data_IF_558927758981
#
_entry.id   IF_558927758981
#
_cell.length_a   1.000
_cell.length_b   1.000
_cell.length_c   1.000
_cell.angle_alpha   90.00
_cell.angle_beta   90.00
_cell.angle_gamma   90.00
#
_symmetry.space_group_name_H-M   'P 1'
#
loop_
_entity.id
_entity.type
_entity.pdbx_description
1 polymer ?
#
# COMPACT_ATOMS: atom_id res chain seq x y z
N UNK A 1 -30.19 -54.50 49.95
CA UNK A 1 -29.21 -54.20 48.81
C UNK A 1 -29.86 -53.46 47.83
N UNK A 2 -31.11 -53.34 47.77
CA UNK A 2 -31.19 -52.98 46.51
C UNK A 2 -31.87 -51.94 46.18
N UNK A 3 -31.93 -51.08 47.24
CA UNK A 3 -32.14 -49.42 47.58
C UNK A 3 -31.03 -48.70 47.58
N UNK A 4 -29.60 -49.55 48.22
CA UNK A 4 -27.91 -49.26 48.03
C UNK A 4 -28.05 -49.01 46.34
N UNK A 5 -28.06 -49.58 46.08
CA UNK A 5 -27.73 -49.77 44.04
C UNK A 5 -28.42 -48.43 43.47
N UNK A 6 -29.41 -48.46 43.99
CA UNK A 6 -30.17 -46.90 43.13
C UNK A 6 -29.74 -45.50 44.04
N UNK A 7 -28.54 -45.19 44.80
CA UNK A 7 -28.71 -44.23 45.22
C UNK A 7 -27.18 -44.08 44.65
N UNK A 8 -26.40 -45.13 44.54
CA UNK A 8 -25.62 -45.09 43.46
C UNK A 8 -25.60 -44.43 42.13
N UNK A 9 -26.32 -45.39 41.59
CA UNK A 9 -26.83 -45.18 40.12
C UNK A 9 -27.57 -43.81 39.90
N UNK A 10 -27.56 -43.31 40.94
CA UNK A 10 -28.29 -41.70 40.74
C UNK A 10 -27.46 -40.73 41.10
N UNK A 11 -26.02 -41.12 41.40
CA UNK A 11 -25.09 -40.19 41.32
C UNK A 11 -23.86 -39.59 40.89
N UNK A 12 -23.77 -40.95 39.54
CA UNK A 12 -23.47 -41.40 38.51
C UNK A 12 -23.80 -39.89 37.46
N UNK A 13 -24.68 -39.11 37.30
CA UNK A 13 -25.15 -38.48 36.62
C UNK A 13 -25.06 -37.06 36.64
N UNK A 14 -24.06 -36.72 37.48
CA UNK A 14 -23.75 -35.05 37.60
C UNK A 14 -22.31 -34.74 37.20
N UNK A 15 -21.72 -35.64 36.59
CA UNK A 15 -20.32 -35.45 36.16
C UNK A 15 -20.02 -35.05 34.57
N UNK A 16 -21.12 -34.48 34.08
CA UNK A 16 -21.35 -34.57 32.82
C UNK A 16 -20.91 -32.71 32.80
N UNK A 17 -20.46 -31.85 33.77
CA UNK A 17 -19.97 -30.39 32.97
C UNK A 17 -19.07 -30.49 32.11
N UNK A 18 -19.34 -30.29 31.11
CA UNK A 18 -18.65 -30.11 30.07
C UNK A 18 -18.18 -28.61 29.67
N UNK A 19 -17.62 -28.19 30.53
CA UNK A 19 -17.03 -26.53 30.50
C UNK A 19 -16.88 -26.65 29.03
N UNK A 20 -17.64 -26.07 28.36
CA UNK A 20 -17.27 -25.47 26.83
C UNK A 20 -16.18 -24.66 26.85
N UNK A 21 -15.18 -24.96 26.50
CA UNK A 21 -13.66 -24.07 26.86
C UNK A 21 -14.49 -22.55 26.33
N UNK A 22 -13.76 -21.42 27.78
CA UNK A 22 -14.40 -20.49 27.97
C UNK A 22 -13.71 -19.92 26.21
N UNK A 23 -14.74 -19.37 25.32
CA UNK A 23 -14.46 -18.75 23.77
C UNK A 23 -13.69 -17.75 24.24
N UNK A 24 -12.38 -17.79 24.33
CA UNK A 24 -11.43 -17.25 24.64
C UNK A 24 -11.65 -15.25 23.46
N UNK A 25 -11.96 -14.35 24.72
CA UNK A 25 -12.93 -12.87 24.16
C UNK A 25 -11.64 -12.53 22.84
N UNK A 26 -11.90 -13.03 21.49
CA UNK A 26 -11.01 -12.89 20.53
C UNK A 26 -10.99 -11.04 20.36
N UNK A 27 -9.81 -10.57 20.63
CA UNK A 27 -9.61 -9.44 20.84
C UNK A 27 -9.24 -8.88 19.09
N UNK A 28 -9.21 -7.35 19.08
CA UNK A 28 -9.27 -7.41 17.34
C UNK A 28 -7.28 -7.47 17.00
N UNK A 29 -6.68 -7.34 17.76
CA UNK A 29 -5.18 -7.58 17.68
C UNK A 29 -4.84 -8.60 17.21
N UNK A 30 -5.59 -9.76 17.81
CA UNK A 30 -5.33 -11.30 17.50
C UNK A 30 -5.64 -11.71 16.34
N UNK A 31 -6.86 -11.56 16.20
CA UNK A 31 -7.80 -11.96 14.81
C UNK A 31 -6.69 -11.15 13.68
N UNK A 32 -6.06 -9.97 13.92
CA UNK A 32 -5.72 -9.68 12.64
C UNK A 32 -4.35 -9.84 12.40
N UNK A 33 -3.05 -10.48 13.62
CA UNK A 33 -2.31 -11.12 13.65
C UNK A 33 -2.47 -13.19 13.40
N UNK A 34 -3.17 -13.22 13.54
CA UNK A 34 -4.04 -14.35 13.22
C UNK A 34 -4.00 -14.76 11.40
N UNK A 35 -4.70 -13.14 11.15
CA UNK A 35 -5.17 -13.06 9.74
C UNK A 35 -3.33 -12.69 8.81
N UNK A 36 -2.64 -11.91 9.41
CA UNK A 36 -1.61 -11.86 8.68
C UNK A 36 -1.02 -13.10 8.71
N UNK A 37 -0.96 -13.79 9.97
CA UNK A 37 -0.18 -15.27 9.43
C UNK A 37 -0.75 -16.24 8.38
N UNK A 38 -1.52 -16.25 8.02
CA UNK A 38 -2.44 -17.03 7.51
C UNK A 38 -2.38 -16.36 5.74
N UNK A 39 -2.17 -14.96 5.91
CA UNK A 39 -1.45 -14.09 4.66
C UNK A 39 -0.40 -15.04 4.16
N UNK A 40 0.69 -14.97 5.24
CA UNK A 40 1.96 -15.41 5.40
C UNK A 40 2.24 -16.78 4.15
N UNK A 41 1.01 -17.72 5.38
CA UNK A 41 0.71 -19.11 4.81
C UNK A 41 0.39 -19.35 3.74
N UNK A 42 -0.23 -18.43 2.89
CA UNK A 42 -1.27 -18.47 1.39
C UNK A 42 -2.85 -19.27 1.93
N UNK A 43 -3.26 -19.03 2.98
CA UNK A 43 -4.12 -19.56 3.41
C UNK A 43 -5.46 -18.19 3.47
N UNK A 44 -5.51 -17.80 1.80
CA UNK A 44 -6.29 -16.65 1.84
C UNK A 44 -7.80 -16.56 2.33
N UNK A 45 -8.19 -17.81 2.17
CA UNK A 45 -9.79 -17.75 2.36
C UNK A 45 -10.03 -17.69 4.24
N UNK A 46 -8.98 -18.24 4.77
CA UNK A 46 -9.03 -18.17 6.72
C UNK A 46 -8.60 -17.05 7.07
N UNK A 47 -7.42 -15.82 6.11
CA UNK A 47 -7.20 -15.04 6.33
C UNK A 47 -8.43 -14.05 6.18
N UNK A 48 -9.58 -13.96 5.11
CA UNK A 48 -10.62 -13.22 4.46
C UNK A 48 -11.16 -12.56 5.80
N UNK A 49 -11.47 -14.15 6.31
CA UNK A 49 -12.39 -14.62 7.09
C UNK A 49 -12.08 -13.70 8.56
N UNK A 50 -10.62 -14.14 9.04
CA UNK A 50 -10.16 -13.10 10.52
C UNK A 50 -10.26 -11.58 10.36
N UNK A 51 -10.06 -10.81 8.76
CA UNK A 51 -9.88 -9.45 8.69
C UNK A 51 -11.33 -9.55 8.34
N UNK A 52 -12.22 -10.16 8.03
CA UNK A 52 -13.59 -9.56 7.88
C UNK A 52 -14.20 -9.62 9.61
N UNK A 53 -13.81 -10.41 10.25
CA UNK A 53 -14.43 -10.87 12.13
C UNK A 53 -13.74 -9.65 12.90
N UNK A 54 -12.29 -8.89 12.22
CA UNK A 54 -12.17 -7.28 13.22
C UNK A 54 -12.96 -6.61 12.23
N UNK A 55 -13.28 -6.35 10.81
CA UNK A 55 -14.19 -5.24 10.69
C UNK A 55 -15.04 -5.03 11.33
N UNK A 56 -16.21 -6.52 11.28
CA UNK A 56 -17.59 -6.42 11.66
C UNK A 56 -17.94 -6.67 13.21
N UNK A 57 -17.03 -7.34 13.87
CA UNK A 57 -17.41 -7.19 15.31
C UNK A 57 -16.24 -6.08 15.98
N UNK A 58 -15.53 -5.31 15.20
CA UNK A 58 -14.81 -4.06 16.35
C UNK A 58 -15.14 -2.94 15.48
N UNK A 59 -15.93 -2.19 14.99
CA UNK A 59 -16.33 -1.60 13.87
C UNK A 59 -15.77 0.05 13.88
N UNK A 60 -15.92 0.10 15.29
CA UNK A 60 -14.84 1.85 15.66
C UNK A 60 -13.39 1.51 16.40
N UNK A 61 -13.21 -0.07 16.23
CA UNK A 61 -11.51 0.23 16.78
C UNK A 61 -10.65 0.35 15.39
N UNK A 62 -9.90 1.16 15.61
CA UNK A 62 -8.71 1.56 14.97
C UNK A 62 -8.31 0.20 13.94
N UNK A 63 -8.58 -1.06 14.40
CA UNK A 63 -7.73 -2.37 13.64
C UNK A 63 -8.53 -2.15 12.46
N UNK A 64 -9.97 -2.30 12.59
CA UNK A 64 -10.78 -2.58 11.49
C UNK A 64 -10.56 -1.67 10.31
N UNK A 65 -10.16 -0.27 10.54
CA UNK A 65 -9.71 0.36 8.99
C UNK A 65 -8.15 -0.59 8.51
N UNK A 66 -7.20 -1.23 9.25
CA UNK A 66 -6.56 -1.28 9.04
C UNK A 66 -6.66 -2.93 7.79
N UNK A 67 -7.22 -3.83 9.01
CA UNK A 67 -8.37 -4.60 8.43
C UNK A 67 -8.58 -5.01 7.17
N UNK A 68 -9.61 -3.84 7.01
CA UNK A 68 -10.16 -3.45 5.47
C UNK A 68 -9.37 -3.78 4.64
N UNK A 69 -8.16 -2.84 4.76
CA UNK A 69 -7.13 -2.84 3.54
C UNK A 69 -6.89 -4.05 3.44
N UNK A 70 -6.22 -5.02 4.83
CA UNK A 70 -5.93 -6.22 4.72
C UNK A 70 -6.77 -7.12 3.85
N UNK A 71 -8.05 -7.21 3.84
CA UNK A 71 -8.96 -8.17 3.83
C UNK A 71 -9.40 -7.51 1.84
N UNK A 72 -8.92 -6.86 1.85
CA UNK A 72 -8.67 -5.97 0.17
C UNK A 72 -7.50 -6.69 -0.75
N UNK A 73 -6.43 -7.44 0.83
CA UNK A 73 -5.11 -7.75 0.44
C UNK A 73 -5.53 -8.85 0.17
N UNK A 74 -5.82 -9.63 0.82
CA UNK A 74 -6.26 -11.03 0.92
C UNK A 74 -7.67 -11.48 -0.39
N UNK A 75 -8.01 -10.58 -0.70
CA UNK A 75 -9.12 -10.92 -1.78
C UNK A 75 -8.04 -11.28 -3.02
N UNK A 76 -6.97 -10.07 -3.51
CA UNK A 76 -6.27 -10.35 -4.61
C UNK A 76 -5.29 -10.85 -4.74
N UNK A 77 -4.86 -11.06 -3.35
CA UNK A 77 -3.80 -12.58 -3.63
C UNK A 77 -4.46 -13.79 -3.60
N UNK A 78 -5.69 -13.82 -3.39
CA UNK A 78 -6.73 -15.21 -3.80
C UNK A 78 -7.30 -15.18 -5.66
N UNK A 79 -6.96 -13.96 -6.04
CA UNK A 79 -7.00 -13.60 -7.41
C UNK A 79 -8.74 -13.71 -7.62
N UNK A 80 -9.75 -13.09 -6.41
CA UNK A 80 -11.02 -12.78 -6.88
C UNK A 80 -10.70 -11.22 -6.80
N UNK A 81 -10.20 -10.55 -7.65
CA UNK A 81 -9.89 -9.35 -8.18
C UNK A 81 -11.49 -8.20 -8.07
N UNK A 82 -12.57 -8.69 -8.69
CA UNK A 82 -13.67 -7.87 -8.62
C UNK A 82 -13.97 -7.91 -7.03
N UNK A 83 -13.73 -8.76 -6.10
CA UNK A 83 -14.31 -8.61 -4.71
C UNK A 83 -13.05 -7.52 -3.76
N UNK A 84 -11.79 -7.79 -4.35
CA UNK A 84 -10.82 -7.35 -3.84
C UNK A 84 -10.60 -5.10 -3.92
N UNK A 85 -11.52 -4.95 -5.44
CA UNK A 85 -11.75 -4.33 -6.47
C UNK A 85 -12.71 -3.40 -5.42
N UNK A 86 -13.96 -4.11 -5.14
CA UNK A 86 -14.85 -3.55 -4.49
C UNK A 86 -14.58 -3.20 -2.97
N UNK A 87 -13.85 -4.38 -2.43
CA UNK A 87 -13.38 -3.54 -1.17
C UNK A 87 -12.36 -2.24 -0.79
N UNK A 88 -11.74 -2.34 -1.97
CA UNK A 88 -10.74 -1.08 -1.81
C UNK A 88 -11.70 0.43 -1.94
N UNK A 89 -12.46 0.25 -3.50
CA UNK A 89 -13.61 1.19 -3.72
C UNK A 89 -14.15 1.77 -2.40
N UNK A 90 -14.58 1.04 -1.96
CA UNK A 90 -15.46 1.47 -0.92
C UNK A 90 -14.95 2.09 0.31
N UNK A 91 -13.74 1.14 0.36
CA UNK A 91 -12.32 2.25 1.48
C UNK A 91 -12.21 3.26 1.45
N UNK A 92 -11.92 3.38 -0.26
CA UNK A 92 -11.35 4.55 -0.62
C UNK A 92 -12.87 5.58 -0.29
N UNK A 93 -13.69 5.74 -0.57
CA UNK A 93 -15.15 6.09 -0.26
C UNK A 93 -15.09 6.78 1.18
N UNK A 94 -15.03 5.65 1.66
CA UNK A 94 -15.46 5.81 3.15
C UNK A 94 -14.28 6.96 4.27
N UNK A 95 -13.30 6.74 3.08
CA UNK A 95 -11.93 7.14 4.32
C UNK A 95 -11.13 7.88 3.45
N UNK A 96 -11.30 8.76 2.56
CA UNK A 96 -10.38 9.25 1.43
C UNK A 96 -9.13 9.99 2.01
N UNK A 97 -9.31 10.20 3.86
CA UNK A 97 -8.16 11.40 4.30
C UNK A 97 -7.28 10.42 5.13
N UNK A 98 -7.70 8.84 4.75
CA UNK A 98 -6.81 7.88 5.36
C UNK A 98 -5.52 8.04 4.92
N UNK A 99 -4.25 7.49 5.19
CA UNK A 99 -2.91 7.74 5.27
C UNK A 99 -2.39 6.49 4.11
N UNK A 100 -3.69 5.71 4.48
CA UNK A 100 -3.13 4.60 3.28
C UNK A 100 -3.85 4.24 2.22
N UNK A 101 -4.66 6.00 1.53
CA UNK A 101 -5.31 5.77 0.66
C UNK A 101 -4.09 5.90 -0.60
N UNK A 102 -3.23 6.17 -0.53
CA UNK A 102 -2.31 6.05 -2.06
C UNK A 102 -1.69 4.96 -2.48
N UNK A 103 -1.53 4.06 -1.21
CA UNK A 103 -1.49 2.31 -1.61
C UNK A 103 -3.05 1.80 -2.36
N UNK A 104 -3.71 2.13 -1.55
CA UNK A 104 -5.30 1.70 -2.16
C UNK A 104 -5.73 2.24 -3.23
N UNK A 105 -5.45 3.62 -3.66
CA UNK A 105 -5.45 3.90 -4.96
C UNK A 105 -4.44 2.97 -5.98
N UNK A 106 -3.28 2.53 -5.57
CA UNK A 106 -2.42 2.06 -6.27
C UNK A 106 -2.95 0.68 -6.19
N UNK A 107 -3.84 -0.11 -5.54
CA UNK A 107 -4.46 -1.38 -5.54
C UNK A 107 -5.59 -1.79 -6.32
N UNK A 108 -5.79 -0.72 -6.01
CA UNK A 108 -7.33 -0.57 -7.21
C UNK A 108 -7.21 -0.12 -8.26
N UNK A 109 -6.26 0.17 -9.32
CA UNK A 109 -5.29 0.11 -10.11
C UNK A 109 -4.87 -1.12 -11.06
N UNK A 110 -4.37 -1.50 -9.96
CA UNK A 110 -3.60 -3.20 -10.01
C UNK A 110 -4.86 -3.99 -10.62
N UNK A 111 -6.12 -4.09 -9.60
CA UNK A 111 -7.28 -4.89 -9.98
C UNK A 111 -7.58 -4.67 -11.06
N UNK A 112 -7.96 -3.60 -11.75
CA UNK A 112 -8.71 -3.00 -12.89
C UNK A 112 -7.51 -3.63 -13.82
N UNK A 113 -6.18 -3.37 -14.03
CA UNK A 113 -5.03 -4.16 -14.67
C UNK A 113 -5.28 -5.55 -14.88
N UNK A 114 -5.81 -6.08 -13.71
CA UNK A 114 -5.96 -7.65 -13.55
C UNK A 114 -7.04 -8.10 -14.08
N UNK A 115 -8.21 -7.46 -13.79
CA UNK A 115 -9.32 -7.45 -14.96
C UNK A 115 -9.47 -7.32 -16.61
N UNK A 116 -8.96 -6.44 -16.73
CA UNK A 116 -8.08 -5.95 -17.77
C UNK A 116 -7.88 -7.16 -18.61
N UNK A 117 -8.78 -7.17 -20.18
CA UNK A 117 -8.96 -8.18 -21.19
C UNK A 117 -7.93 -7.74 -22.32
N UNK A 118 -7.47 -9.11 -23.04
CA UNK A 118 -6.89 -8.65 -24.46
C UNK A 118 -7.15 -7.76 -24.87
N UNK A 119 -6.25 -7.34 -25.49
CA UNK A 119 -5.71 -5.60 -26.57
C UNK A 119 -7.20 -5.79 -27.68
N UNK A 120 -7.75 -6.98 -27.88
CA UNK A 120 -8.93 -7.08 -29.03
C UNK A 120 -10.21 -6.93 -28.50
N UNK A 121 -9.81 -6.79 -27.32
CA UNK A 121 -11.83 -7.06 -26.47
C UNK A 121 -11.84 -5.28 -25.83
N UNK A 122 -12.88 -5.35 -25.26
CA UNK A 122 -13.21 -4.16 -24.42
C UNK A 122 -11.86 -3.57 -23.74
N UNK A 123 -11.67 -2.47 -23.73
CA UNK A 123 -10.71 -1.96 -22.98
C UNK A 123 -11.27 -0.87 -21.30
N UNK A 124 -12.31 -1.09 -21.08
CA UNK A 124 -13.18 -0.50 -20.01
C UNK A 124 -12.33 -0.01 -18.79
N UNK A 125 -11.80 -1.38 -18.77
CA UNK A 125 -10.63 -1.76 -17.08
C UNK A 125 -9.33 -1.01 -17.05
N UNK A 126 -9.11 -1.43 -18.44
CA UNK A 126 -7.50 -0.53 -19.32
C UNK A 126 -7.64 0.97 -18.78
N UNK A 127 -8.47 1.48 -19.55
CA UNK A 127 -8.95 2.69 -18.93
C UNK A 127 -9.51 3.28 -17.38
N UNK A 128 -9.78 2.80 -16.88
CA UNK A 128 -10.58 3.31 -15.22
C UNK A 128 -8.70 2.58 -14.62
N UNK A 129 -8.01 1.91 -14.76
CA UNK A 129 -6.45 1.73 -14.17
C UNK A 129 -5.93 2.69 -14.58
N UNK A 130 -5.83 3.67 -15.93
CA UNK A 130 -4.88 4.98 -16.07
C UNK A 130 -5.71 5.85 -14.77
N UNK A 131 -6.94 5.69 -15.00
CA UNK A 131 -7.30 6.75 -14.40
C UNK A 131 -7.41 6.96 -12.86
N UNK A 132 -7.03 5.91 -12.39
CA UNK A 132 -6.50 5.98 -10.83
C UNK A 132 -5.33 5.36 -10.66
N UNK A 133 -4.38 5.48 -11.44
CA UNK A 133 -3.08 5.65 -11.43
C UNK A 133 -2.55 7.05 -11.38
N UNK A 134 -3.73 7.94 -12.24
CA UNK A 134 -3.33 9.51 -12.70
C UNK A 134 -3.96 10.29 -11.73
N UNK A 135 -4.73 9.46 -10.77
CA UNK A 135 -5.52 10.12 -10.01
C UNK A 135 -4.56 10.04 -8.63
N UNK A 136 -3.77 9.28 -8.39
CA UNK A 136 -2.67 8.84 -7.13
C UNK A 136 -1.76 9.80 -7.82
N UNK A 137 -0.93 10.20 -8.89
CA UNK A 137 -0.10 10.74 -8.72
C UNK A 137 -0.30 12.19 -8.95
N UNK A 138 -1.53 12.24 -9.44
CA UNK A 138 -1.96 14.16 -9.17
C UNK A 138 -2.33 14.23 -7.76
N UNK A 139 -2.91 13.52 -6.62
CA UNK A 139 -3.28 13.24 -5.18
C UNK A 139 -2.29 13.65 -5.00
N UNK A 140 -1.61 12.54 -4.76
CA UNK A 140 -0.12 12.32 -4.00
C UNK A 140 0.96 12.49 -4.90
N UNK A 141 1.81 13.38 -5.65
CA UNK A 141 2.69 13.20 -6.17
C UNK A 141 3.88 12.82 -5.32
N UNK A 142 4.14 12.87 -4.49
CA UNK A 142 5.26 12.66 -3.60
C UNK A 142 5.44 11.32 -3.07
N UNK A 143 4.12 11.15 -3.30
CA UNK A 143 3.98 9.08 -3.01
C UNK A 143 4.88 8.15 -3.21
N UNK A 144 5.59 7.31 -2.74
CA UNK A 144 6.58 6.15 -3.33
C UNK A 144 5.55 5.19 -3.95
N UNK A 145 4.44 5.20 -4.25
CA UNK A 145 3.43 5.09 -5.00
C UNK A 145 3.50 5.20 -6.28
N UNK A 146 3.28 6.91 -6.54
CA UNK A 146 3.62 7.09 -7.88
C UNK A 146 4.26 7.01 -8.83
N UNK A 147 5.31 6.58 -8.44
CA UNK A 147 6.31 6.00 -9.43
C UNK A 147 5.99 4.81 -10.20
N UNK A 148 5.29 3.70 -9.19
CA UNK A 148 5.02 2.64 -9.57
C UNK A 148 3.43 3.04 -10.79
N UNK A 149 2.82 3.70 -10.06
CA UNK A 149 1.81 4.10 -11.02
C UNK A 149 1.88 4.69 -12.84
N UNK A 150 3.09 6.03 -12.72
CA UNK A 150 3.37 6.30 -13.75
C UNK A 150 4.08 5.19 -14.72
N UNK A 151 5.04 4.32 -14.29
CA UNK A 151 5.42 3.02 -15.11
C UNK A 151 4.12 2.00 -15.18
N UNK A 152 3.04 1.94 -14.52
CA UNK A 152 1.55 1.15 -15.09
C UNK A 152 0.93 2.11 -15.97
N UNK A 153 0.89 3.89 -16.00
CA UNK A 153 0.55 3.95 -16.98
C UNK A 153 1.11 4.07 -18.63
N UNK A 154 2.54 4.01 -18.11
CA UNK A 154 2.67 3.95 -19.57
C UNK A 154 2.91 2.34 -20.09
N UNK A 155 2.73 1.52 -19.27
CA UNK A 155 2.65 0.09 -20.00
C UNK A 155 1.11 -0.03 -20.70
N UNK A 156 -0.06 0.85 -20.16
CA UNK A 156 -1.30 0.41 -20.38
C UNK A 156 -1.40 1.28 -21.51
N UNK A 157 -0.98 2.47 -21.53
CA UNK A 157 -1.17 3.43 -22.90
C UNK A 157 -0.45 2.75 -23.81
N UNK A 158 0.35 1.82 -23.48
CA UNK A 158 1.40 1.11 -24.95
C UNK A 158 0.51 0.01 -25.47
N UNK A 159 -0.08 -0.54 -24.63
CA UNK A 159 -1.47 -1.51 -24.83
C UNK A 159 -2.78 -1.01 -25.58
N UNK A 160 -2.74 -0.20 -25.43
CA UNK A 160 -4.30 0.59 -26.18
C UNK A 160 -3.57 1.47 -27.57
N UNK A 161 -2.14 1.54 -27.55
CA UNK A 161 -1.30 1.76 -28.75
C UNK A 161 -1.58 0.46 -29.67
N UNK A 162 -1.19 -0.09 -29.23
CA UNK A 162 -1.20 -1.45 -29.65
C UNK A 162 -2.29 -1.89 -30.15
N UNK A 163 -3.56 -1.68 -29.54
CA UNK A 163 -4.74 -2.29 -30.15
C UNK A 163 -5.35 -1.48 -31.61
N UNK A 164 -4.81 -0.01 -31.44
CA UNK A 164 -5.49 0.74 -32.31
C UNK A 164 -4.31 0.85 -33.63
N UNK A 165 -3.15 0.46 -33.74
CA UNK A 165 -1.91 0.12 -34.63
C UNK A 165 -2.49 -1.45 -35.31
N UNK A 166 -3.00 -2.26 -34.08
CA UNK A 166 -3.45 -3.76 -34.83
C UNK A 166 -4.84 -3.55 -35.79
N UNK A 167 -5.80 -3.14 -35.17
CA UNK A 167 -7.13 -2.43 -35.65
C UNK A 167 -6.45 -1.84 -37.59
N UNK A 168 -5.73 -0.84 -37.25
CA UNK A 168 -5.29 0.16 -38.15
C UNK A 168 -4.81 -1.10 -39.44
N UNK A 169 -3.75 -1.61 -38.75
CA UNK A 169 -3.10 -3.10 -39.80
C UNK A 169 -4.25 -3.76 -40.38
N UNK A 170 -5.48 -4.32 -39.62
CA UNK A 170 -6.05 -5.30 -40.30
C UNK A 170 -7.22 -4.23 -41.37
N UNK A 171 -7.43 -2.68 -40.96
CA UNK A 171 -8.34 -2.21 -42.40
C UNK A 171 -7.28 -2.30 -43.56
N UNK A 172 -6.22 -1.67 -43.39
CA UNK A 172 -5.11 -1.64 -44.24
C UNK A 172 -5.11 -3.10 -45.02
N UNK A 173 -4.96 -4.03 -44.95
CA UNK A 173 -5.00 -4.90 -44.85
C UNK A 173 -6.40 -5.33 -46.43
N UNK A 174 -7.43 -4.88 -45.64
CA UNK A 174 -8.48 -5.48 -46.30
C UNK A 174 -9.02 -4.43 -47.13
N UNK A 175 -8.06 -3.39 -47.71
CA UNK A 175 -8.50 -2.45 -48.29
C UNK A 175 -8.85 -1.41 -47.92
N UNK A 176 -9.58 -1.20 -46.51
CA UNK A 176 -10.14 -0.29 -46.04
C UNK A 176 -9.26 1.24 -46.01
N UNK A 177 -8.75 1.75 -46.20
CA UNK A 177 -7.53 2.54 -46.55
C UNK A 177 -8.27 3.74 -45.65
N UNK A 178 -9.41 4.50 -46.02
CA UNK A 178 -9.66 5.40 -44.99
C UNK A 178 -9.84 4.93 -43.66
N UNK A 179 -10.19 4.09 -43.05
CA UNK A 179 -10.46 3.64 -41.53
C UNK A 179 -9.12 2.94 -41.12
N UNK A 180 -8.14 2.72 -41.59
CA UNK A 180 -7.02 2.22 -41.36
C UNK A 180 -6.14 3.90 -41.04
N UNK A 181 -6.31 4.54 -41.85
CA UNK A 181 -5.65 6.21 -41.57
C UNK A 181 -6.49 6.51 -40.45
N UNK A 182 -7.82 6.74 -40.26
CA UNK A 182 -8.28 7.07 -38.74
C UNK A 182 -7.82 6.52 -37.54
N UNK A 183 -7.82 5.48 -37.48
CA UNK A 183 -7.40 4.66 -36.30
C UNK A 183 -5.71 5.01 -36.17
N UNK A 184 -4.95 4.89 -37.39
CA UNK A 184 -3.57 5.35 -36.96
C UNK A 184 -2.94 6.66 -36.60
N UNK A 185 -3.82 7.92 -37.23
CA UNK A 185 -3.87 9.11 -36.53
C UNK A 185 -4.64 9.47 -35.19
N UNK A 186 -5.51 8.23 -34.95
CA UNK A 186 -5.66 8.13 -33.54
C UNK A 186 -4.59 8.05 -32.73
N UNK A 187 -3.82 6.88 -32.97
CA UNK A 187 -2.76 5.83 -32.37
C UNK A 187 -2.04 7.35 -31.93
N UNK A 188 -1.41 8.19 -33.44
CA UNK A 188 -0.52 9.18 -32.94
C UNK A 188 -0.50 9.90 -32.11
N UNK A 189 -1.99 10.77 -32.28
CA UNK A 189 -2.36 11.84 -31.75
C UNK A 189 -2.37 11.73 -30.24
N UNK A 190 -3.16 10.36 -29.80
CA UNK A 190 -3.46 9.77 -28.81
C UNK A 190 -2.43 9.06 -27.42
N UNK A 191 -1.61 8.80 -28.52
CA UNK A 191 -0.54 7.83 -27.41
C UNK A 191 0.71 8.36 -27.89
N UNK A 192 1.46 9.41 -27.97
CA UNK A 192 2.18 9.99 -28.36
C UNK A 192 3.90 9.15 -27.97
N UNK A 193 4.83 8.81 -28.75
CA UNK A 193 6.02 7.89 -28.84
C UNK A 193 5.65 6.63 -28.48
N UNK A 194 4.85 5.83 -28.20
CA UNK A 194 4.68 4.43 -28.16
C UNK A 194 5.79 3.72 -29.22
N UNK A 195 5.53 2.67 -28.58
CA UNK A 195 6.54 1.35 -29.18
C UNK A 195 5.55 0.92 -30.79
N UNK A 196 5.92 1.35 -32.16
CA UNK A 196 5.05 0.86 -32.97
C UNK A 196 4.81 2.36 -33.92
N UNK A 197 4.92 3.60 -33.32
CA UNK A 197 4.75 4.92 -34.14
C UNK A 197 5.45 4.70 -34.92
N UNK A 198 6.35 4.16 -35.30
CA UNK A 198 7.08 3.83 -36.94
C UNK A 198 6.13 3.33 -38.19
N UNK A 199 5.67 2.06 -37.30
CA UNK A 199 4.58 1.57 -38.35
C UNK A 199 2.97 2.36 -38.62
N UNK A 200 2.51 2.97 -37.69
CA UNK A 200 1.82 3.82 -37.69
C UNK A 200 1.86 4.90 -38.72
N UNK A 201 2.85 5.80 -38.81
CA UNK A 201 3.40 6.57 -39.83
C UNK A 201 3.30 5.64 -41.84
N UNK A 202 3.80 4.63 -41.51
CA UNK A 202 4.03 4.18 -42.38
C UNK A 202 2.74 3.30 -42.71
N UNK A 203 2.35 2.95 -41.99
CA UNK A 203 0.49 2.49 -42.60
C UNK A 203 -0.15 3.86 -43.04
N UNK A 204 -0.37 4.22 -42.45
CA UNK A 204 -0.89 5.87 -42.95
C UNK A 204 -0.16 6.26 -44.21
N UNK A 205 0.68 6.78 -44.28
CA UNK A 205 1.64 6.66 -45.64
C UNK A 205 1.25 5.85 -46.91
N UNK A 206 1.07 4.89 -46.58
CA UNK A 206 0.99 3.39 -47.37
C UNK A 206 -0.69 3.61 -47.84
N UNK A 207 -1.67 3.69 -47.16
CA UNK A 207 -2.86 3.93 -47.25
C UNK A 207 -3.26 4.94 -48.36
N UNK A 208 -2.82 6.63 -48.18
CA UNK A 208 -2.78 8.01 -48.96
C UNK A 208 -2.25 7.22 -49.94
N UNK A 209 -1.33 6.44 -50.30
CA UNK A 209 -0.61 6.00 -51.55
C UNK A 209 -1.81 5.04 -52.39
N UNK A 210 -2.51 4.86 -51.47
CA UNK A 210 -3.44 3.06 -52.38
C UNK A 210 -4.70 4.00 -52.48
N UNK A 211 -5.02 5.67 -51.98
CA UNK A 211 -6.12 6.19 -52.31
C UNK A 211 -5.87 6.94 -53.28
N UNK A 212 -4.34 7.46 -54.42
CA UNK A 212 -3.77 8.11 -54.69
C UNK A 212 -3.66 9.54 -54.25
N UNK A 213 -3.52 9.86 -53.01
CA UNK A 213 -3.04 11.14 -52.97
C UNK A 213 -1.62 11.05 -52.14
N UNK A 214 -0.93 11.15 -53.08
CA UNK A 214 0.67 11.27 -53.18
C UNK A 214 1.24 12.51 -52.30
N UNK A 215 0.62 13.37 -51.96
CA UNK A 215 1.17 14.70 -51.53
C UNK A 215 0.88 14.01 -49.61
N UNK A 216 -0.18 13.78 -49.40
CA UNK A 216 -0.13 13.22 -47.65
C UNK A 216 0.80 11.68 -47.70
N UNK A 217 0.83 11.42 -48.64
CA UNK A 217 2.06 10.26 -48.36
C UNK A 217 3.14 10.37 -48.25
N UNK A 218 3.36 11.39 -49.00
CA UNK A 218 5.00 12.12 -48.87
C UNK A 218 5.26 12.38 -47.47
N UNK A 219 3.95 13.26 -47.19
CA UNK A 219 4.55 14.06 -45.96
C UNK A 219 4.19 13.14 -44.84
N UNK A 220 3.69 11.82 -44.59
CA UNK A 220 3.41 11.29 -43.92
C UNK A 220 5.20 10.19 -43.84
N UNK A 221 5.88 9.99 -44.77
CA UNK A 221 7.14 8.91 -45.25
C UNK A 221 8.48 10.34 -44.62
N UNK A 222 7.98 11.53 -44.88
CA UNK A 222 8.55 12.34 -44.07
C UNK A 222 9.14 12.64 -42.93
N UNK A 223 7.75 12.85 -42.41
CA UNK A 223 7.92 12.58 -41.00
C UNK A 223 8.75 11.38 -40.16
N UNK A 224 7.88 10.07 -41.15
CA UNK A 224 8.77 8.79 -40.40
C UNK A 224 10.39 8.89 -40.63
N UNK A 225 10.97 9.54 -41.71
CA UNK A 225 12.30 9.42 -41.56
C UNK A 225 12.84 10.53 -40.80
N UNK A 226 12.23 11.46 -40.56
CA UNK A 226 12.79 12.61 -39.76
C UNK A 226 12.73 12.05 -38.02
N UNK A 227 11.38 11.76 -37.88
CA UNK A 227 11.23 11.30 -36.34
C UNK A 227 12.00 9.73 -36.11
N UNK A 228 12.07 8.87 -37.28
CA UNK A 228 12.81 7.49 -36.65
C UNK A 228 13.70 7.21 -37.97
N UNK A 229 14.75 7.71 -37.98
CA UNK A 229 16.04 7.54 -39.03
C UNK A 229 16.34 6.33 -39.29
N UNK A 230 16.44 5.34 -38.69
CA UNK A 230 16.59 4.07 -37.82
C UNK A 230 15.76 3.07 -37.92
N UNK A 231 14.41 3.66 -38.29
CA UNK A 231 13.37 2.84 -39.01
C UNK A 231 13.62 1.58 -39.74
N UNK A 232 13.24 -0.09 -39.36
CA UNK A 232 13.36 -0.59 -40.65
C UNK A 232 12.15 -0.45 -41.85
N UNK A 233 11.52 0.42 -41.46
CA UNK A 233 10.22 0.88 -43.03
C UNK A 233 10.57 2.19 -43.34
N UNK A 234 11.89 2.52 -43.24
CA UNK A 234 12.46 3.59 -44.28
C UNK A 234 13.20 2.87 -45.67
N UNK A 235 13.53 1.85 -45.70
CA UNK A 235 14.26 0.68 -46.70
C UNK A 235 12.81 0.31 -47.42
N UNK A 236 11.89 0.15 -47.37
CA UNK A 236 10.78 -0.87 -47.17
C UNK A 236 9.42 0.24 -48.72
N UNK A 237 10.45 0.19 -49.62
CA UNK A 237 9.17 0.41 -50.71
C UNK A 237 8.67 -0.64 -51.13
N UNK A 238 9.46 -2.11 -51.09
CA UNK A 238 9.27 -3.50 -51.41
C UNK A 238 8.45 -4.03 -50.28
N UNK A 239 7.28 -4.60 -50.63
CA UNK A 239 5.82 -5.20 -50.09
C UNK A 239 6.59 -6.39 -49.02
N UNK A 240 8.03 -6.83 -49.31
CA UNK A 240 8.35 -8.29 -48.78
C UNK A 240 9.05 -7.84 -47.16
N UNK A 241 9.54 -6.60 -46.65
CA UNK A 241 9.58 -6.96 -45.50
C UNK A 241 8.42 -6.30 -44.50
N UNK A 242 7.30 -5.86 -45.02
CA UNK A 242 6.18 -6.17 -43.96
C UNK A 242 5.70 -7.33 -43.50
N UNK A 243 5.61 -8.27 -44.69
CA UNK A 243 5.16 -9.70 -44.21
C UNK A 243 5.94 -10.33 -43.21
N UNK A 244 7.21 -10.39 -43.05
CA UNK A 244 8.50 -10.87 -41.50
C UNK A 244 8.01 -9.89 -40.84
N UNK A 245 7.74 -8.74 -40.60
CA UNK A 245 7.47 -7.77 -39.28
C UNK A 245 6.17 -8.79 -38.54
N UNK A 246 5.18 -8.97 -39.66
CA UNK A 246 4.04 -9.49 -39.04
C UNK A 246 3.88 -10.83 -38.45
N UNK A 247 4.79 -11.51 -39.39
CA UNK A 247 5.10 -13.46 -38.29
C UNK A 247 5.61 -12.64 -37.10
N UNK A 248 6.04 -11.99 -36.80
CA UNK A 248 7.29 -11.89 -35.30
C UNK A 248 6.31 -10.96 -34.69
N UNK A 249 5.20 -10.71 -34.86
CA UNK A 249 3.67 -10.19 -33.84
C UNK A 249 3.13 -11.24 -33.50
N UNK A 250 3.31 -12.60 -34.36
CA UNK A 250 2.66 -13.67 -34.29
C UNK A 250 3.17 -14.64 -33.76
N UNK A 251 4.74 -14.39 -33.15
CA UNK A 251 5.54 -15.59 -32.41
C UNK A 251 4.56 -14.99 -30.80
N UNK A 252 3.87 -16.01 -29.98
CA UNK A 252 3.75 -16.27 -28.54
C UNK A 252 4.42 -15.92 -27.93
N UNK A 253 4.38 -14.66 -27.25
CA UNK A 253 4.62 -14.08 -25.95
C UNK A 253 5.67 -15.17 -25.20
N UNK A 254 6.94 -14.44 -25.26
CA UNK A 254 7.67 -15.70 -24.42
C UNK A 254 6.62 -15.77 -22.99
N UNK A 255 6.48 -16.75 -22.53
CA UNK A 255 5.85 -17.17 -20.78
C UNK A 255 6.52 -16.18 -20.12
N UNK A 256 6.01 -15.72 -19.76
CA UNK A 256 6.12 -14.81 -18.11
C UNK A 256 7.51 -15.12 -17.86
N UNK A 257 8.54 -14.47 -17.91
CA UNK A 257 9.86 -14.90 -17.74
C UNK A 257 9.64 -14.90 -15.54
N UNK A 258 9.03 -15.71 -14.93
CA UNK A 258 9.06 -15.69 -13.33
C UNK A 258 10.18 -15.78 -13.06
N UNK A 259 11.00 -15.45 -13.60
CA UNK A 259 12.90 -15.89 -13.04
C UNK A 259 13.55 -14.22 -12.67
N UNK A 260 12.17 -13.15 -13.02
CA UNK A 260 12.84 -11.69 -12.95
C UNK A 260 12.35 -11.13 -11.52
N UNK A 261 11.01 -11.92 -11.22
CA UNK A 261 10.44 -11.92 -9.47
C UNK A 261 11.89 -12.43 -8.60
N UNK A 262 13.04 -11.93 -8.67
CA UNK A 262 13.99 -11.92 -7.21
C UNK A 262 12.57 -11.36 -6.40
N UNK A 263 11.95 -12.26 -6.11
CA UNK A 263 10.83 -12.37 -4.84
C UNK A 263 11.22 -11.31 -3.70
N UNK A 264 10.98 -9.85 -3.73
CA UNK A 264 11.11 -9.25 -2.47
C UNK A 264 9.81 -9.73 -2.21
N UNK A 265 9.91 -10.49 -0.93
CA UNK A 265 8.91 -10.65 -0.13
C UNK A 265 8.09 -9.32 -0.03
N UNK A 266 7.25 -9.37 0.11
CA UNK A 266 5.88 -8.25 -0.13
C UNK A 266 5.77 -8.15 1.27
N UNK A 267 6.43 -6.85 1.87
CA UNK A 267 6.81 -6.16 2.82
C UNK A 267 5.14 -6.01 3.39
N UNK A 268 4.50 -6.40 4.04
CA UNK A 268 2.86 -6.63 4.61
C UNK A 268 2.90 -4.92 5.69
N UNK A 269 4.09 -4.17 5.52
CA UNK A 269 4.37 -2.83 6.05
C UNK A 269 4.61 -1.88 5.33
N UNK A 270 3.62 -0.68 5.86
CA UNK A 270 3.18 0.68 5.09
C UNK A 270 4.57 1.23 4.64
N UNK A 271 4.77 1.76 3.72
CA UNK A 271 5.88 1.80 3.02
C UNK A 271 6.12 3.64 3.30
N UNK A 272 7.35 3.91 3.49
CA UNK A 272 8.02 5.50 3.60
C UNK A 272 8.62 5.69 2.19
N UNK A 273 8.07 6.96 2.16
CA UNK A 273 8.49 7.61 0.84
C UNK A 273 10.11 8.69 1.37
N UNK A 274 10.69 8.11 0.65
CA UNK A 274 12.31 9.11 0.17
C UNK A 274 12.20 10.33 -0.63
N UNK A 275 12.51 11.26 -0.10
CA UNK A 275 12.62 12.35 -1.18
C UNK A 275 13.81 13.73 -0.89
N UNK A 276 14.45 14.11 -2.21
CA UNK A 276 15.56 14.56 -1.79
C UNK A 276 15.78 16.09 -2.05
N UNK A 277 16.47 16.62 -1.29
CA UNK A 277 17.82 17.43 -0.93
C UNK A 277 16.84 19.16 -1.45
N UNK A 278 17.59 20.22 -0.79
CA UNK A 278 18.43 21.22 -1.01
C UNK A 278 17.47 22.50 -0.13
N UNK A 279 18.92 22.74 0.58
CA UNK A 279 19.46 24.23 1.27
C UNK A 279 18.07 25.20 1.64
N UNK A 280 18.32 26.12 3.32
CA UNK A 280 19.40 26.80 4.24
C UNK A 280 18.73 26.86 5.65
N UNK A 281 18.62 26.35 6.83
CA UNK A 281 19.72 27.16 7.73
C UNK A 281 18.63 28.45 8.70
N UNK A 282 18.24 29.09 9.30
CA UNK A 282 18.98 28.93 10.47
C UNK A 282 18.35 29.69 11.52
N UNK A 283 17.73 28.61 12.81
CA UNK A 283 18.64 29.12 14.52
C UNK A 283 17.78 30.68 14.73
N UNK A 284 17.57 30.59 15.73
CA UNK A 284 17.81 30.52 17.03
C UNK A 284 16.65 30.70 18.29
N UNK A 285 16.67 29.88 19.54
CA UNK A 285 15.88 29.80 20.35
C UNK A 285 16.40 30.81 21.93
N UNK A 286 15.95 30.72 22.71
CA UNK A 286 14.26 31.01 23.60
C UNK A 286 14.37 31.98 24.64
N UNK A 287 13.01 32.36 25.30
CA UNK A 287 13.61 31.95 27.05
C UNK A 287 12.18 31.70 27.49
N UNK A 288 11.87 31.31 28.71
CA UNK A 288 11.00 31.01 29.72
C UNK A 288 10.37 31.43 30.38
N UNK A 289 9.08 31.05 30.87
CA UNK A 289 8.59 30.06 31.83
C UNK A 289 7.48 30.15 32.56
N UNK A 290 6.76 29.16 32.64
CA UNK A 290 6.02 28.86 33.70
C UNK A 290 4.73 29.79 34.38
N UNK A 291 3.66 28.84 34.41
CA UNK A 291 2.93 27.66 34.81
C UNK A 291 1.21 27.67 35.02
N UNK A 292 0.49 26.50 35.35
CA UNK A 292 -0.59 26.25 35.47
C UNK A 292 -1.36 24.64 34.99
N UNK A 293 -1.33 24.11 36.14
CA UNK A 293 -2.43 22.92 36.14
C UNK A 293 -3.36 22.72 36.19
N UNK A 294 -3.67 21.73 35.29
CA UNK A 294 -4.93 21.54 34.73
C UNK A 294 -5.09 20.55 34.15
N UNK A 295 -5.97 19.72 34.10
CA UNK A 295 -5.91 18.07 33.71
C UNK A 295 -5.24 18.27 32.16
N UNK A 296 -3.64 17.60 32.14
CA UNK A 296 -3.11 17.88 30.88
C UNK A 296 -2.50 16.39 30.81
N UNK A 297 -3.32 15.44 30.31
CA UNK A 297 -2.84 14.62 29.45
C UNK A 297 -3.21 14.57 28.20
N UNK A 298 -3.05 15.90 27.79
CA UNK A 298 -3.39 16.26 25.97
C UNK A 298 -2.34 16.71 25.35
N UNK A 299 -1.14 16.46 25.81
CA UNK A 299 0.28 16.72 25.10
C UNK A 299 0.85 15.65 25.04
N UNK A 300 0.77 14.92 23.76
CA UNK A 300 1.72 13.85 23.39
C UNK A 300 1.38 12.68 23.21
N UNK A 301 2.33 11.79 22.84
CA UNK A 301 1.46 10.59 22.51
C UNK A 301 1.34 9.55 23.59
N UNK A 302 1.57 10.05 24.61
CA UNK A 302 0.93 9.14 26.00
C UNK A 302 0.80 7.60 25.99
N UNK A 303 2.44 7.01 26.11
CA UNK A 303 2.35 6.16 25.74
C UNK A 303 2.38 4.70 26.50
N UNK A 304 2.40 4.80 28.03
CA UNK A 304 1.86 3.86 28.78
C UNK A 304 1.25 4.31 29.67
N UNK A 305 -0.42 4.13 30.10
CA UNK A 305 -0.76 4.10 31.58
C UNK A 305 -0.18 2.89 32.12
N UNK A 306 0.51 3.21 33.13
CA UNK A 306 0.90 2.21 33.84
C UNK A 306 -0.18 1.89 35.02
N UNK A 307 -1.38 2.55 34.85
CA UNK A 307 -2.59 1.75 35.93
C UNK A 307 -3.24 1.04 34.76
N UNK A 308 -2.98 1.25 33.71
CA UNK A 308 -3.91 0.49 32.91
C UNK A 308 -2.97 -1.02 32.03
N UNK A 309 -3.98 -2.15 31.87
CA UNK A 309 -3.37 -3.17 31.43
C UNK A 309 -2.78 -2.84 29.68
N UNK A 310 -1.94 -3.67 29.76
CA UNK A 310 -1.35 -3.84 27.92
C UNK A 310 -1.74 -4.97 27.72
N UNK A 311 -2.14 -5.39 26.49
CA UNK A 311 -2.34 -6.37 25.77
C UNK A 311 -1.01 -6.53 24.43
N UNK A 312 -0.33 -7.74 24.69
CA UNK A 312 0.73 -7.64 23.55
C UNK A 312 0.71 -9.10 22.61
N UNK A 313 0.20 -8.51 21.69
CA UNK A 313 -0.06 -10.50 20.77
C UNK A 313 1.46 -10.51 19.65
N UNK A 314 1.75 -11.97 19.20
CA UNK A 314 2.74 -11.92 18.16
C UNK A 314 2.78 -12.95 18.06
N UNK A 315 3.46 -13.41 16.58
CA UNK A 315 3.89 -15.20 16.44
C UNK A 315 4.46 -15.48 17.91
N UNK A 316 5.36 -15.58 18.32
CA UNK A 316 6.40 -15.91 19.29
C UNK A 316 6.64 -15.05 20.30
N UNK A 317 6.53 -15.65 21.90
CA UNK A 317 6.70 -14.40 22.58
C UNK A 317 8.63 -15.63 23.16
N UNK A 318 9.64 -14.99 23.96
CA UNK A 318 10.09 -15.89 24.43
C UNK A 318 10.67 -14.78 25.74
N UNK A 319 10.62 -15.73 27.07
CA UNK A 319 10.92 -14.79 28.12
C UNK A 319 12.03 -15.58 28.74
N UNK A 320 12.75 -14.04 29.74
CA UNK A 320 14.46 -14.17 30.16
C UNK A 320 13.80 -14.07 31.63
N UNK A 321 13.89 -14.70 32.66
CA UNK A 321 13.50 -14.14 34.00
C UNK A 321 14.43 -13.80 34.58
N UNK A 322 15.86 -14.06 34.38
CA UNK A 322 17.20 -13.25 34.97
C UNK A 322 17.39 -11.82 34.59
N UNK A 323 17.28 -11.80 33.12
CA UNK A 323 17.10 -10.82 32.12
C UNK A 323 15.63 -9.51 32.69
N UNK A 324 14.70 -10.14 33.00
CA UNK A 324 13.33 -9.67 33.42
C UNK A 324 13.05 -8.90 32.03
N UNK A 325 13.12 -9.38 30.78
CA UNK A 325 13.13 -9.50 29.88
C UNK A 325 12.11 -10.46 29.28
N UNK A 326 11.25 -9.77 28.32
CA UNK A 326 10.13 -10.66 27.50
C UNK A 326 10.40 -9.98 25.70
N UNK A 327 10.38 -11.44 25.12
CA UNK A 327 11.07 -10.82 23.45
C UNK A 327 9.74 -11.33 22.86
N UNK A 328 8.85 -10.58 22.29
CA UNK A 328 8.16 -10.72 21.16
C UNK A 328 8.71 -10.64 19.75
N UNK A 329 8.09 -11.50 19.13
CA UNK A 329 8.67 -11.73 17.55
C UNK A 329 8.01 -12.23 16.88
N UNK A 330 7.38 -11.38 15.49
CA UNK A 330 6.97 -11.21 14.51
C UNK A 330 5.49 -11.29 14.22
N UNK A 331 4.85 -10.18 13.89
CA UNK A 331 3.57 -9.47 13.35
C UNK A 331 3.29 -9.10 14.79
N UNK A 332 4.00 -8.33 15.26
CA UNK A 332 3.36 -7.75 17.41
C UNK A 332 3.21 -7.01 16.82
N UNK A 333 1.56 -6.73 17.87
CA UNK A 333 0.85 -6.17 18.20
C UNK A 333 0.32 -5.43 19.43
N UNK A 334 0.94 -4.19 20.32
CA UNK A 334 0.85 -4.00 21.14
C UNK A 334 -0.18 -3.45 21.69
N UNK A 335 -1.60 -3.50 22.47
CA UNK A 335 -2.66 -2.67 22.36
C UNK A 335 -2.78 -2.02 24.01
N UNK A 336 -3.23 -0.53 24.45
CA UNK A 336 -3.46 -0.41 25.64
C UNK A 336 -4.45 0.93 25.57
N UNK A 337 -5.58 0.41 25.96
CA UNK A 337 -7.01 1.49 25.45
C UNK A 337 -7.46 1.67 23.57
N UNK A 338 -7.05 2.91 23.33
CA UNK A 338 -6.70 3.55 22.21
C UNK A 338 -5.57 3.66 21.42
N UNK A 339 -4.50 3.14 21.93
CA UNK A 339 -3.22 3.07 21.55
C UNK A 339 -2.45 1.41 21.25
N UNK A 340 -2.05 2.11 19.47
CA UNK A 340 -1.75 0.53 19.51
C UNK A 340 -0.61 1.00 18.45
N UNK A 341 -0.02 -0.45 18.69
CA UNK A 341 1.76 -0.65 18.41
C UNK A 341 2.55 -1.97 18.02
N UNK A 342 2.52 -1.40 16.35
CA UNK A 342 2.91 -2.75 15.44
C UNK A 342 4.26 -3.00 14.99
N UNK A 343 4.97 -3.46 15.38
CA UNK A 343 6.26 -3.73 14.70
C UNK A 343 6.73 -5.58 14.74
N UNK A 344 8.14 -6.06 14.14
CA UNK A 344 8.47 -7.19 14.17
C UNK A 344 8.60 -8.00 15.17
N UNK A 345 9.28 -6.71 15.87
CA UNK A 345 9.61 -7.43 17.03
C UNK A 345 9.48 -6.45 18.41
N UNK A 346 9.76 -6.65 19.68
CA UNK A 346 9.49 -6.33 20.74
C UNK A 346 9.74 -6.52 21.68
N UNK A 347 10.95 -5.94 22.41
CA UNK A 347 12.04 -6.55 23.73
C UNK A 347 11.48 -5.34 24.21
N UNK A 348 11.03 -5.99 25.50
CA UNK A 348 10.29 -5.12 27.08
C UNK A 348 10.97 -5.65 27.68
N UNK A 349 11.59 -4.95 29.34
CA UNK A 349 11.65 -4.76 30.19
C UNK A 349 11.17 -4.93 30.99
N UNK A 350 10.98 -5.57 32.05
CA UNK A 350 10.31 -5.64 33.54
C UNK A 350 11.31 -4.84 34.81
N UNK A 351 10.08 -4.12 35.59
CA UNK A 351 10.95 -3.76 36.63
C UNK A 351 11.01 -4.75 37.66
N UNK A 352 11.64 -5.36 38.40
CA UNK A 352 12.12 -6.41 39.32
C UNK A 352 11.16 -6.48 40.74
N UNK A 353 10.24 -5.37 41.37
CA UNK A 353 9.57 -5.23 42.06
C UNK A 353 8.22 -5.48 42.04
N UNK A 354 7.85 -4.69 40.64
CA UNK A 354 6.49 -4.53 40.00
C UNK A 354 5.89 -5.27 39.40
N UNK A 355 6.93 -6.17 38.35
CA UNK A 355 6.81 -6.54 37.13
C UNK A 355 6.05 -5.81 36.13
N UNK A 356 5.87 -4.73 35.95
CA UNK A 356 5.49 -3.59 35.10
C UNK A 356 6.40 -3.30 34.01
N UNK A 357 5.98 -3.27 32.91
CA UNK A 357 7.23 -2.33 31.63
C UNK A 357 7.69 -1.32 31.94
N UNK A 358 8.79 -1.48 32.23
CA UNK A 358 9.76 -0.41 32.78
C UNK A 358 10.53 0.56 31.11
N UNK A 359 10.33 0.09 30.37
CA UNK A 359 11.37 0.13 28.93
C UNK A 359 10.83 -1.45 27.57
N UNK A 360 10.56 -0.37 26.88
CA UNK A 360 10.02 -1.37 25.41
C UNK A 360 11.09 -0.76 24.33
N UNK A 361 11.29 -1.36 23.38
CA UNK A 361 11.80 -1.19 22.41
C UNK A 361 11.31 -2.00 20.76
N UNK A 362 10.50 -1.29 20.17
CA UNK A 362 10.28 -1.99 19.39
C UNK A 362 10.83 -1.77 17.63
N UNK A 363 11.02 -2.65 17.50
CA UNK A 363 12.08 -2.76 15.42
C UNK A 363 11.23 -3.38 14.67
N UNK A 364 11.90 -2.66 13.48
CA UNK A 364 10.90 -2.67 12.25
C UNK A 364 9.50 -2.32 11.87
N UNK A 365 10.15 -1.68 10.86
CA UNK A 365 8.42 -0.99 10.43
C UNK A 365 7.21 -0.43 12.09
N UNK A 366 7.88 -0.04 12.53
CA UNK A 366 6.99 0.31 13.55
C UNK A 366 6.16 0.92 12.92
N UNK A 367 4.60 1.22 13.65
CA UNK A 367 3.66 1.70 13.61
C UNK A 367 3.18 2.07 14.74
N UNK A 368 2.65 3.10 15.11
CA UNK A 368 2.21 3.77 16.95
C UNK A 368 0.62 4.71 16.39
N UNK A 369 -0.30 4.17 16.85
CA UNK A 369 -1.66 4.96 16.26
C UNK A 369 -2.24 5.03 17.74
N UNK A 370 -2.74 6.38 18.19
CA UNK A 370 -3.05 6.84 19.12
C UNK A 370 -4.44 7.66 19.09
N UNK A 371 -5.69 7.70 19.07
CA UNK A 371 -6.82 8.01 18.25
C UNK A 371 -6.05 9.03 16.88
N UNK A 372 -6.21 10.00 16.37
CA UNK A 372 -6.00 10.59 15.15
C UNK A 372 -4.80 11.06 15.04
N UNK A 373 -3.93 10.25 15.92
CA UNK A 373 -2.06 10.20 15.56
C UNK A 373 -1.92 9.22 15.13
N UNK A 374 -0.83 9.40 13.81
CA UNK A 374 -0.24 7.90 14.06
C UNK A 374 1.30 8.18 13.87
N UNK A 375 2.00 7.29 14.17
CA UNK A 375 3.89 7.87 13.68
C UNK A 375 4.57 6.12 13.62
N UNK A 376 5.12 6.41 12.11
CA UNK A 376 5.89 5.12 11.77
C UNK A 376 7.18 5.86 11.85
N UNK A 377 8.37 4.82 12.43
CA UNK A 377 9.74 4.87 11.95
C UNK A 377 10.00 3.18 12.00
N UNK A 378 11.33 3.37 11.55
CA UNK A 378 12.27 2.24 11.98
C UNK A 378 12.12 1.54 12.98
N UNK A 379 12.57 2.37 14.37
CA UNK A 379 12.89 1.78 15.34
C UNK A 379 11.91 2.72 16.44
N UNK A 380 11.51 1.98 17.38
CA UNK A 380 10.92 3.35 18.76
C UNK A 380 11.26 2.60 19.90
N UNK A 381 12.04 3.30 20.85
CA UNK A 381 12.40 3.17 22.33
C UNK A 381 11.71 4.03 22.98
N UNK A 382 11.01 3.42 24.07
CA UNK A 382 9.89 3.90 25.01
C UNK A 382 10.72 3.44 26.63
N UNK A 383 11.19 4.53 27.28
CA UNK A 383 11.74 4.41 28.96
C UNK A 383 10.18 4.76 29.26
N UNK A 384 9.87 4.62 29.91
CA UNK A 384 8.10 4.49 31.41
C UNK A 384 9.28 5.11 32.49
N UNK A 385 10.80 4.79 32.78
CA UNK A 385 11.29 5.73 33.83
C UNK A 385 11.38 6.94 33.38
N UNK A 386 11.83 7.54 32.64
CA UNK A 386 12.11 8.78 31.87
C UNK A 386 10.99 9.29 31.43
N UNK A 387 10.17 8.74 31.00
CA UNK A 387 8.47 9.01 30.26
C UNK A 387 9.65 10.11 29.38
N UNK A 388 10.26 8.87 28.50
CA UNK A 388 10.80 9.54 26.97
C UNK A 388 10.02 8.30 25.76
N UNK A 389 10.03 9.21 24.89
CA UNK A 389 9.83 8.26 23.25
C UNK A 389 10.62 8.41 22.44
N UNK A 390 11.54 7.81 21.66
CA UNK A 390 12.43 8.07 20.76
C UNK A 390 12.03 7.13 19.58
N UNK A 391 11.66 8.14 18.50
CA UNK A 391 11.32 7.22 17.49
C UNK A 391 12.68 7.41 16.10
N UNK A 392 13.06 6.12 15.75
CA UNK A 392 14.19 6.90 15.02
C UNK A 392 14.01 6.09 13.41
N UNK A 393 14.69 6.42 12.50
CA UNK A 393 14.86 5.97 11.39
C UNK A 393 13.54 6.70 10.53
N UNK A 394 13.55 7.42 9.21
CA UNK A 394 12.69 7.65 9.07
C UNK A 394 11.36 8.46 9.61
N UNK A 395 11.50 8.64 10.73
CA UNK A 395 10.09 9.50 11.33
C UNK A 395 9.19 10.12 10.37
N UNK A 396 7.69 9.35 10.37
CA UNK A 396 6.83 10.77 9.74
C UNK A 396 5.53 10.06 11.52
N UNK A 397 4.81 11.28 11.69
CA UNK A 397 3.85 11.67 12.18
C UNK A 397 2.76 12.40 11.75
N UNK A 398 1.52 12.15 11.77
CA UNK A 398 0.29 12.60 11.56
C UNK A 398 -0.30 13.03 12.67
N UNK A 399 -1.25 13.82 12.44
CA UNK A 399 -2.14 13.68 13.49
C UNK A 399 -3.28 15.19 12.37
N UNK A 400 -4.39 14.51 12.34
CA UNK A 400 -5.74 14.77 11.37
C UNK A 400 -4.96 15.42 9.75
N UNK A 401 -4.46 16.27 9.49
CA UNK A 401 -4.20 17.52 8.40
C UNK A 401 -2.41 17.29 8.58
N UNK A 402 -2.00 17.71 9.78
CA UNK A 402 -0.41 17.59 10.20
C UNK A 402 0.27 16.47 9.66
N UNK A 403 1.40 17.18 9.42
CA UNK A 403 2.37 15.97 9.13
C UNK A 403 3.76 16.34 10.04
N UNK A 404 4.09 15.78 10.50
CA UNK A 404 6.15 16.19 11.05
C UNK A 404 6.60 14.73 10.45
N UNK A 405 8.01 15.31 10.26
CA UNK A 405 9.17 14.41 9.83
C UNK A 405 10.29 14.84 10.33
N UNK A 406 11.40 13.30 10.67
CA UNK A 406 12.53 13.99 10.83
C UNK A 406 13.51 12.29 10.76
N UNK A 407 14.58 12.32 11.30
CA UNK A 407 15.26 11.04 11.62
C UNK A 407 14.98 10.48 12.88
N UNK A 408 15.02 11.22 13.73
CA UNK A 408 14.99 11.20 15.03
C UNK A 408 13.83 11.97 15.51
N UNK A 409 13.00 11.30 15.85
CA UNK A 409 12.19 12.29 17.33
C UNK A 409 11.80 11.59 18.28
N UNK A 410 12.35 12.69 19.43
CA UNK A 410 11.99 12.29 20.68
C UNK A 410 10.87 12.84 21.65
N UNK A 411 10.18 12.07 22.12
CA UNK A 411 9.29 12.84 22.86
C UNK A 411 9.19 12.83 24.33
N UNK A 412 9.62 13.95 25.41
CA UNK A 412 9.36 14.22 26.73
C UNK A 412 8.36 14.17 27.20
N UNK A 413 7.48 13.35 27.69
CA UNK A 413 6.25 13.41 27.91
C UNK A 413 5.68 14.26 29.44
N UNK A 414 6.78 14.03 30.63
CA UNK A 414 6.70 14.86 31.49
C UNK A 414 7.37 16.58 31.18
N UNK A 415 8.35 16.57 30.19
CA UNK A 415 8.14 18.47 29.69
C UNK A 415 7.41 18.72 28.56
N UNK A 416 6.85 18.20 28.49
CA UNK A 416 5.29 18.20 27.50
C UNK A 416 6.23 19.09 25.86
N UNK A 417 7.45 18.11 25.85
CA UNK A 417 8.72 18.67 25.15
C UNK A 417 8.96 17.84 23.62
N UNK A 418 8.70 18.22 22.53
CA UNK A 418 8.83 17.33 21.37
C UNK A 418 10.27 17.62 20.76
N UNK A 419 11.25 16.98 20.33
CA UNK A 419 12.59 17.56 19.68
C UNK A 419 12.16 16.24 18.18
N UNK A 420 12.46 16.61 17.04
CA UNK A 420 13.13 16.29 16.25
C UNK A 420 13.90 17.27 15.58
N UNK A 421 15.31 15.92 15.01
CA UNK A 421 16.15 15.73 14.51
C UNK A 421 16.12 15.72 13.04
N UNK A 422 16.32 16.15 12.31
CA UNK A 422 16.70 15.49 11.04
C UNK A 422 18.41 14.73 10.64
N UNK A 423 18.65 14.15 9.71
CA UNK A 423 19.34 13.24 9.43
C UNK A 423 20.76 14.46 8.33
N UNK A 424 21.80 14.74 7.95
CA UNK A 424 22.26 14.77 6.82
C UNK A 424 21.91 15.25 5.71
N UNK A 425 21.31 14.35 5.19
CA UNK A 425 20.45 14.39 3.95
C UNK A 425 18.80 14.51 3.99
N UNK A 426 18.28 14.55 4.97
CA UNK A 426 16.95 14.45 5.32
C UNK A 426 16.55 15.76 7.06
N UNK A 427 16.08 16.57 6.37
CA UNK A 427 16.02 17.69 7.62
C UNK A 427 14.57 17.16 8.57
N UNK A 428 14.27 17.56 9.39
CA UNK A 428 13.17 18.05 10.03
C UNK A 428 12.04 18.94 9.89
N UNK A 429 11.09 18.37 9.43
CA UNK A 429 9.47 19.41 8.64
C UNK A 429 8.65 19.11 9.69
N UNK A 430 7.67 20.14 9.59
CA UNK A 430 6.66 20.18 9.89
C UNK A 430 5.98 20.31 8.66
N UNK A 431 4.40 20.13 8.66
CA UNK A 431 3.35 20.66 7.90
C UNK A 431 2.29 20.88 8.80
N UNK A 432 1.84 21.67 8.85
CA UNK A 432 0.67 22.50 9.77
C UNK A 432 -0.33 23.07 8.98
N UNK A 433 -1.68 22.69 9.03
CA UNK A 433 -2.83 22.62 8.10
C UNK A 433 -3.77 23.84 9.21
N UNK A 434 -4.50 24.98 8.97
CA UNK A 434 -4.97 25.79 10.07
C UNK A 434 -6.14 25.51 10.22
N UNK A 435 -7.14 24.89 11.15
CA UNK A 435 -7.98 25.24 10.88
C UNK A 435 -9.52 25.87 10.56
N UNK A 436 -10.04 25.81 10.22
CA UNK A 436 -10.64 26.99 9.50
C UNK A 436 -11.71 27.55 10.76
N UNK A 437 -12.18 28.98 10.96
CA UNK A 437 -12.34 29.46 12.05
C UNK A 437 -13.54 29.37 11.82
N UNK A 438 -14.82 28.45 12.64
CA UNK A 438 -15.92 28.56 12.85
C UNK A 438 -16.32 29.78 12.97
N UNK A 439 -17.30 30.13 12.03
CA UNK A 439 -18.29 31.34 12.41
C UNK A 439 -19.37 31.24 12.85
#
# INVERSE_FOLDING_TARGET
MSRLIAIIASCLVLFSCTSKPVKKSENPGSLYVEGVNLMKAKKYDKAINKFSDVRDNFPFDPMALISTVKLGDAYFERKTYDLALMTYEDFFKAHPEDENIPYVLLRIGECYEKLSLSLDRDQAYTLKAIERYTYLMNRYPSSSYAANAEESIKRLNQKLADRELYIGEFYYRTNQYNAAITRLEYLLKKYPHTVGFDKALYFIAMSYKALGDPVKSNEYIEKLQKEYPHSKLNKSSNSRGVRQTLKSSKKEFPPIDQSSTKRREIDLRPQIIKASTKGETVRVTPDKQQAGQTDKDKSGLGFIDRTKRIDIVSDTMEGFDKEKMVVFKGSVVARQDDLYIFSDVVETFLNEESNEISKAYAKGSVKIVKQDRTATAQEAFFDNIKREIILKGDVVVFQGQDKITGNVITYYINEDKVVVEGDPEKRARAILTPKPKNQ
#
